data_IF_901551404745
#
_entry.id   IF_901551404745
#
_cell.length_a   1.000
_cell.length_b   1.000
_cell.length_c   1.000
_cell.angle_alpha   90.00
_cell.angle_beta   90.00
_cell.angle_gamma   90.00
#
_symmetry.space_group_name_H-M   'P 1'
#
loop_
_entity.id
_entity.type
_entity.pdbx_description
1 polymer ?
#
# COMPACT_ATOMS: atom_id res chain seq x y z
N UNK A 1 -3.13 -22.47 18.85
CA UNK A 1 -2.57 -21.67 19.47
C UNK A 1 -1.66 -21.07 19.08
N UNK A 2 -0.42 -21.76 19.30
CA UNK A 2 1.10 -21.84 18.59
C UNK A 2 1.10 -21.59 17.09
N UNK A 3 0.48 -21.81 16.65
CA UNK A 3 0.28 -21.20 14.64
C UNK A 3 0.12 -20.22 14.49
N UNK A 4 -1.08 -19.21 15.01
CA UNK A 4 -1.18 -18.26 15.43
C UNK A 4 -0.19 -16.75 15.49
N UNK A 5 0.75 -17.31 16.60
CA UNK A 5 1.68 -17.07 17.55
C UNK A 5 3.11 -16.97 16.39
N UNK A 6 3.53 -18.31 15.78
CA UNK A 6 4.55 -18.27 14.97
C UNK A 6 3.98 -17.51 13.99
N UNK A 7 2.79 -17.40 12.91
CA UNK A 7 2.55 -16.18 12.21
C UNK A 7 2.82 -15.06 12.05
N UNK A 8 2.48 -14.46 13.50
CA UNK A 8 2.78 -13.16 13.78
C UNK A 8 4.06 -12.99 13.90
N UNK A 9 5.03 -13.72 14.63
CA UNK A 9 6.48 -13.81 14.43
C UNK A 9 6.87 -13.61 13.79
N UNK A 10 6.31 -14.66 12.66
CA UNK A 10 7.07 -14.50 11.42
C UNK A 10 7.01 -13.10 10.59
N UNK A 11 5.70 -12.96 10.69
CA UNK A 11 5.93 -11.58 9.94
C UNK A 11 6.90 -10.25 10.23
N UNK A 12 6.78 -10.35 11.83
CA UNK A 12 7.36 -9.59 12.53
C UNK A 12 9.29 -9.15 12.08
N UNK A 13 9.43 -10.90 12.29
CA UNK A 13 10.45 -11.07 11.97
C UNK A 13 10.96 -10.94 10.53
N UNK A 14 10.15 -11.09 9.15
CA UNK A 14 10.47 -10.37 8.14
C UNK A 14 10.64 -8.82 7.76
N UNK A 15 10.13 -8.24 8.49
CA UNK A 15 10.14 -7.00 8.76
C UNK A 15 11.54 -6.47 9.43
N UNK A 16 11.93 -7.03 10.42
CA UNK A 16 13.13 -7.28 11.19
C UNK A 16 14.02 -7.24 10.43
N UNK A 17 14.21 -8.27 9.87
CA UNK A 17 15.39 -9.18 8.88
C UNK A 17 15.54 -8.29 7.90
N UNK A 18 14.37 -7.40 7.25
CA UNK A 18 14.63 -6.46 6.47
C UNK A 18 15.45 -5.27 6.56
N UNK A 19 14.58 -5.08 7.90
CA UNK A 19 15.47 -3.59 8.45
C UNK A 19 17.14 -3.91 8.47
N UNK A 20 17.35 -5.33 8.70
CA UNK A 20 18.80 -5.80 8.68
C UNK A 20 19.34 -5.65 8.14
N UNK A 21 18.76 -5.81 6.51
CA UNK A 21 19.35 -5.85 4.93
C UNK A 21 19.42 -7.43 4.48
N UNK A 22 18.52 -8.19 5.04
CA UNK A 22 18.07 -9.75 4.61
C UNK A 22 17.39 -9.50 3.40
N UNK A 23 17.67 -9.62 2.39
CA UNK A 23 17.51 -9.78 0.61
C UNK A 23 16.62 -10.80 0.61
N UNK A 24 16.55 -11.91 0.80
CA UNK A 24 15.67 -12.88 1.22
C UNK A 24 13.96 -12.74 1.98
N UNK A 25 14.32 -11.67 2.90
CA UNK A 25 13.13 -11.45 3.12
C UNK A 25 12.28 -11.14 2.56
N UNK A 26 13.30 -9.26 1.93
CA UNK A 26 12.61 -8.63 0.91
C UNK A 26 11.90 -9.28 -0.19
N UNK A 27 12.37 -10.23 -0.71
CA UNK A 27 11.98 -11.16 -2.06
C UNK A 27 10.69 -11.99 -1.17
N UNK A 28 10.23 -12.22 -0.19
CA UNK A 28 9.13 -12.87 0.68
C UNK A 28 8.41 -11.88 0.42
N UNK A 29 8.41 -11.01 0.97
CA UNK A 29 7.47 -9.77 1.45
C UNK A 29 6.57 -8.75 0.18
N UNK A 30 7.90 -8.85 -0.83
CA UNK A 30 7.64 -8.29 -2.19
C UNK A 30 6.72 -9.91 -2.73
N UNK A 31 6.79 -11.16 -3.00
CA UNK A 31 5.85 -11.96 -3.56
C UNK A 31 4.60 -11.95 -3.04
N UNK A 32 4.50 -11.67 -1.56
CA UNK A 32 3.36 -11.98 -0.68
C UNK A 32 2.47 -10.71 -1.07
N UNK A 33 3.05 -9.49 -1.11
CA UNK A 33 1.78 -8.61 -1.30
C UNK A 33 1.75 -7.73 -3.10
N UNK A 34 2.97 -7.42 -3.71
CA UNK A 34 2.72 -7.28 -5.30
C UNK A 34 1.71 -7.31 -5.62
N UNK A 35 1.26 -9.02 -6.06
CA UNK A 35 0.06 -8.92 -7.29
C UNK A 35 -1.00 -8.09 -6.54
N UNK A 36 -1.41 -8.49 -5.25
CA UNK A 36 -2.83 -8.01 -4.34
C UNK A 36 -2.49 -6.48 -4.68
N UNK A 37 -1.41 -6.13 -4.57
CA UNK A 37 -1.71 -4.40 -4.38
C UNK A 37 -1.49 -3.95 -5.84
N UNK A 38 -0.71 -4.21 -6.36
CA UNK A 38 -1.20 -4.06 -8.35
C UNK A 38 -2.98 -4.28 -8.30
N UNK A 39 -3.45 -5.10 -8.01
CA UNK A 39 -4.58 -5.38 -8.38
C UNK A 39 -5.73 -4.39 -8.15
N UNK A 40 -5.58 -4.00 -6.55
CA UNK A 40 -6.07 -3.17 -5.79
C UNK A 40 -5.93 -1.33 -6.32
N UNK A 41 -4.52 -1.48 -6.61
CA UNK A 41 -4.47 -0.16 -7.27
C UNK A 41 -5.25 0.16 -9.46
N UNK A 42 -5.10 -1.20 -9.29
CA UNK A 42 -5.32 -1.30 -11.01
C UNK A 42 -6.87 -1.24 -11.12
N UNK A 43 -7.91 -1.10 -9.81
CA UNK A 43 -9.03 -0.90 -10.15
C UNK A 43 -9.42 -0.09 -9.37
N UNK A 44 -8.56 1.25 -8.91
CA UNK A 44 -8.80 1.97 -8.92
C UNK A 44 -8.58 2.86 -9.66
N UNK A 45 -7.08 3.42 -10.24
CA UNK A 45 -7.02 4.13 -11.16
C UNK A 45 -7.02 3.51 -12.62
N UNK A 46 -7.64 2.14 -13.23
CA UNK A 46 -7.87 1.86 -14.07
C UNK A 46 -6.83 2.03 -15.35
N UNK A 47 -5.53 1.65 -14.34
CA UNK A 47 -4.43 1.63 -15.80
C UNK A 47 -3.05 0.80 -14.92
N UNK A 48 -3.21 -0.35 -15.40
CA UNK A 48 -2.46 -1.45 -15.32
C UNK A 48 -0.75 -0.98 -15.35
N UNK A 49 0.06 -0.53 -16.46
CA UNK A 49 1.35 0.14 -16.30
C UNK A 49 1.55 1.08 -15.23
N UNK A 50 0.39 1.89 -14.73
CA UNK A 50 0.55 3.22 -13.56
C UNK A 50 0.40 2.15 -12.69
N UNK A 51 -0.32 1.21 -12.38
CA UNK A 51 -0.67 1.20 -11.73
C UNK A 51 0.76 0.09 -11.41
N UNK A 52 1.24 -0.84 -11.48
CA UNK A 52 2.76 -1.33 -11.86
C UNK A 52 4.12 -0.55 -11.10
N UNK A 53 3.43 0.37 -11.74
CA UNK A 53 4.84 1.30 -11.46
C UNK A 53 4.84 2.13 -10.07
N UNK A 54 3.71 2.34 -10.07
CA UNK A 54 3.29 2.96 -8.12
C UNK A 54 3.43 2.19 -7.13
N UNK A 55 3.32 0.95 -7.24
CA UNK A 55 3.76 -0.41 -6.28
C UNK A 55 5.21 -0.87 -6.47
N UNK A 56 5.82 -1.23 -8.10
CA UNK A 56 7.51 -0.70 -7.55
C UNK A 56 8.09 0.15 -7.11
N UNK A 57 7.80 1.53 -7.65
CA UNK A 57 8.36 2.29 -6.64
C UNK A 57 7.90 2.43 -5.41
N UNK A 58 6.85 1.92 -4.88
CA UNK A 58 6.57 1.81 -3.41
C UNK A 58 7.24 0.82 -2.57
N UNK A 59 7.95 -0.19 -3.00
CA UNK A 59 8.62 -1.21 -2.91
C UNK A 59 10.39 -1.17 -2.91
N UNK A 60 10.68 -0.18 -3.60
CA UNK A 60 12.03 0.59 -4.26
C UNK A 60 12.34 1.49 -2.86
N UNK A 61 11.18 2.56 -2.61
CA UNK A 61 10.94 3.20 -1.11
C UNK A 61 11.61 2.98 -0.29
N UNK A 62 10.17 1.62 0.08
CA UNK A 62 10.38 0.37 1.47
C UNK A 62 11.80 -0.22 1.35
N UNK A 63 12.12 -0.30 0.89
CA UNK A 63 13.89 -0.83 0.57
C UNK A 63 15.30 0.06 0.90
N UNK A 64 14.96 1.55 0.94
CA UNK A 64 15.72 2.60 0.79
C UNK A 64 15.32 2.77 2.34
N UNK A 65 14.46 2.46 2.89
CA UNK A 65 13.85 3.10 4.18
C UNK A 65 13.67 1.98 5.20
N UNK A 66 14.10 1.04 4.87
CA UNK A 66 14.05 -0.01 5.40
C UNK A 66 14.54 -0.62 7.13
N UNK A 67 15.57 0.60 7.18
CA UNK A 67 15.65 0.58 9.04
C UNK A 67 14.06 0.75 9.45
N UNK A 68 13.52 1.08 9.12
CA UNK A 68 12.34 1.82 9.77
C UNK A 68 10.86 0.54 10.27
N UNK A 69 11.08 -0.43 9.69
CA UNK A 69 10.81 -1.64 9.46
C UNK A 69 10.64 -2.57 10.75
N UNK A 70 11.87 -2.34 11.33
CA UNK A 70 12.27 -3.13 13.16
C UNK A 70 10.85 -2.29 13.73
N UNK A 71 10.53 -1.00 13.71
CA UNK A 71 9.99 -0.61 14.82
C UNK A 71 8.14 -0.92 14.35
N UNK A 72 8.30 -1.38 13.32
CA UNK A 72 6.49 -1.93 12.57
C UNK A 72 5.79 -3.09 13.33
N UNK A 73 4.72 -2.65 14.01
CA UNK A 73 4.20 -3.86 14.55
C UNK A 73 3.02 -4.57 13.75
N UNK A 74 2.46 -3.87 12.88
CA UNK A 74 1.52 -4.72 12.37
C UNK A 74 1.68 -4.52 10.19
N UNK A 75 2.20 -5.44 9.73
CA UNK A 75 2.61 -5.77 8.52
C UNK A 75 1.60 -5.02 7.40
N UNK A 76 0.54 -6.09 7.78
CA UNK A 76 -0.40 -5.66 6.51
C UNK A 76 -1.18 -4.12 6.70
N UNK A 77 -1.35 -3.61 7.90
CA UNK A 77 -1.69 -2.30 7.89
C UNK A 77 -0.84 -1.14 7.40
N UNK A 78 0.41 -1.58 7.90
CA UNK A 78 1.74 -0.96 7.70
C UNK A 78 1.83 -0.84 5.42
N UNK A 79 1.85 -2.04 5.39
CA UNK A 79 1.78 -1.92 3.65
C UNK A 79 0.56 -0.93 3.17
N UNK A 80 -0.94 -1.77 3.69
CA UNK A 80 -1.55 -0.46 2.74
C UNK A 80 -1.56 0.76 3.29
N UNK A 81 -1.45 1.58 4.43
CA UNK A 81 -1.65 2.35 4.77
C UNK A 81 -0.32 3.74 3.68
N UNK A 82 0.98 2.59 3.25
CA UNK A 82 1.92 3.22 2.31
C UNK A 82 1.07 2.95 0.70
N UNK A 83 0.47 1.61 0.91
CA UNK A 83 0.04 1.64 -0.56
C UNK A 83 -1.56 3.13 -0.68
N UNK A 84 -2.13 3.29 0.01
CA UNK A 84 -3.40 4.44 0.30
C UNK A 84 -2.44 5.08 -0.13
N UNK A 85 -1.45 5.90 0.54
CA UNK A 85 -0.81 7.21 0.63
C UNK A 85 -0.54 7.57 -0.71
N UNK A 86 -0.23 6.52 -1.39
CA UNK A 86 0.57 6.45 -2.73
C UNK A 86 -0.68 6.85 -4.01
N UNK A 87 -1.51 6.22 -3.76
CA UNK A 87 -2.84 6.03 -4.08
C UNK A 87 -3.62 7.51 -4.38
N UNK A 88 -3.64 7.67 -2.95
CA UNK A 88 -4.22 9.31 -2.81
C UNK A 88 -3.69 10.58 -3.40
N UNK A 89 -1.97 10.44 -3.35
CA UNK A 89 -1.28 11.08 -4.31
C UNK A 89 -1.67 11.55 -5.55
N UNK A 90 -1.87 10.09 -6.01
CA UNK A 90 -1.92 10.42 -7.60
C UNK A 90 -3.27 10.62 -8.11
N UNK A 91 -4.76 10.59 -7.17
CA UNK A 91 -5.69 11.23 -7.36
C UNK A 91 -5.91 12.47 -7.58
N UNK A 92 -4.97 12.88 -6.32
CA UNK A 92 -4.74 14.15 -5.85
C UNK A 92 -4.15 14.79 -7.02
N UNK A 93 -3.20 14.65 -7.65
CA UNK A 93 -2.24 15.02 -8.51
C UNK A 93 -3.38 15.02 -9.95
N UNK A 94 -3.91 14.29 -10.56
CA UNK A 94 -5.25 13.50 -11.24
C UNK A 94 -5.75 14.74 -11.51
N UNK A 95 -6.30 14.68 -10.31
CA UNK A 95 -7.68 15.92 -9.80
C UNK A 95 -7.61 17.43 -10.21
N UNK A 96 -6.00 17.52 -9.76
CA UNK A 96 -5.49 19.09 -9.97
C UNK A 96 -5.56 19.41 -11.76
N UNK A 97 -4.70 18.25 -12.05
CA UNK A 97 -4.70 18.16 -13.58
C UNK A 97 -5.79 18.03 -14.90
N UNK A 98 -6.83 17.69 -14.30
CA UNK A 98 -8.16 17.78 -15.00
C UNK A 98 -8.55 19.05 -14.35
N UNK A 99 -8.66 20.09 -13.73
CA UNK A 99 -8.90 21.40 -13.26
C UNK A 99 -8.68 22.11 -14.24
N UNK A 100 -6.93 21.94 -14.03
CA UNK A 100 -6.27 22.94 -15.35
C UNK A 100 -6.60 22.73 -16.36
N UNK A 101 -6.57 21.89 -17.25
CA UNK A 101 -6.78 21.13 -18.71
C UNK A 101 -8.01 20.76 -19.35
N UNK A 102 -8.35 20.04 -18.10
CA UNK A 102 -10.21 19.13 -18.61
C UNK A 102 -11.29 19.86 -17.64
N UNK A 103 -11.63 20.54 -17.69
CA UNK A 103 -12.43 20.91 -17.16
C UNK A 103 -14.07 20.52 -16.97
N UNK A 104 -14.36 19.96 -18.26
CA UNK A 104 -15.24 19.74 -18.77
C UNK A 104 -15.69 17.70 -18.82
N UNK A 105 -14.81 16.81 -18.21
CA UNK A 105 -14.47 15.55 -18.49
C UNK A 105 -15.10 14.64 -17.49
N UNK A 106 -14.45 14.95 -16.56
CA UNK A 106 -14.58 14.28 -15.10
C UNK A 106 -14.93 15.08 -13.66
N UNK A 107 -16.08 14.55 -13.44
CA UNK A 107 -17.08 15.09 -12.37
C UNK A 107 -15.17 15.62 -10.95
N UNK A 108 -15.25 16.63 -10.34
CA UNK A 108 -14.16 16.60 -9.27
C UNK A 108 -14.82 15.29 -7.83
N UNK A 109 -16.16 15.34 -8.20
CA UNK A 109 -17.04 14.44 -6.99
C UNK A 109 -16.68 13.11 -7.20
N UNK A 110 -16.46 12.39 -8.60
CA UNK A 110 -16.05 11.00 -8.78
C UNK A 110 -14.82 10.66 -8.07
N UNK A 111 -13.66 11.76 -8.30
CA UNK A 111 -12.43 11.47 -7.87
C UNK A 111 -12.35 11.42 -6.22
N UNK A 112 -13.14 12.74 -5.57
CA UNK A 112 -13.32 12.50 -4.37
C UNK A 112 -13.93 11.08 -3.77
N UNK A 113 -14.97 11.17 -4.42
CA UNK A 113 -15.80 9.41 -4.06
C UNK A 113 -14.67 8.49 -3.80
N UNK A 114 -13.88 8.26 -4.73
CA UNK A 114 -12.50 6.99 -4.81
C UNK A 114 -12.09 7.51 -3.58
N UNK A 115 -11.62 8.41 -3.61
CA UNK A 115 -10.39 8.96 -2.53
C UNK A 115 -11.20 8.57 -1.23
N UNK A 116 -12.14 9.11 -0.75
CA UNK A 116 -13.15 8.44 0.09
C UNK A 116 -13.69 6.91 0.09
N UNK A 117 -13.53 6.35 -0.42
CA UNK A 117 -13.66 4.44 -0.82
C UNK A 117 -12.10 4.14 -0.56
N UNK A 118 -11.15 4.43 -0.94
CA UNK A 118 -9.76 4.18 -0.61
C UNK A 118 -9.57 4.50 0.94
N UNK A 119 -9.51 5.37 1.55
CA UNK A 119 -9.81 6.03 2.74
C UNK A 119 -10.48 4.80 3.82
N UNK A 120 -11.78 4.55 3.26
CA UNK A 120 -12.72 3.96 4.25
C UNK A 120 -11.78 2.61 4.21
N UNK A 121 -11.99 1.95 3.12
CA UNK A 121 -10.78 0.79 2.59
C UNK A 121 -10.00 0.23 3.89
N UNK A 122 -8.69 1.56 4.24
CA UNK A 122 -7.29 1.24 4.68
C UNK A 122 -8.04 1.44 5.97
N UNK A 123 -9.24 2.23 6.80
CA UNK A 123 -9.48 2.08 8.01
C UNK A 123 -10.01 0.59 8.61
N UNK A 124 -10.81 0.13 7.81
CA UNK A 124 -11.44 -1.15 7.61
C UNK A 124 -9.88 -2.20 7.98
N UNK A 125 -9.20 -2.40 7.50
CA UNK A 125 -8.50 -2.97 7.31
C UNK A 125 -7.52 -2.72 8.49
N UNK A 126 -7.11 -1.67 8.79
CA UNK A 126 -6.49 -1.02 9.82
C UNK A 126 -7.52 -1.74 11.21
N UNK A 127 -8.66 -1.68 11.35
CA UNK A 127 -9.74 -2.06 12.43
C UNK A 127 -9.69 -3.64 12.68
N UNK A 128 -9.24 -4.40 11.51
CA UNK A 128 -9.33 -5.62 11.22
C UNK A 128 -8.02 -6.28 11.38
N UNK A 129 -7.00 -5.57 11.47
CA UNK A 129 -5.64 -5.70 11.96
C UNK A 129 -5.49 -5.65 13.63
N UNK A 130 -6.04 -4.64 13.85
CA UNK A 130 -6.42 -4.19 15.80
C UNK A 130 -7.38 -5.65 16.32
N UNK A 131 -8.29 -5.91 15.52
CA UNK A 131 -9.09 -7.09 16.60
C UNK A 131 -7.99 -8.18 17.01
N UNK A 132 -8.46 -8.65 18.19
CA UNK A 132 -7.99 -9.56 19.09
C UNK A 132 -8.55 -10.63 18.68
#
# INVERSE_FOLDING_TARGET
MDAILENNNAFQNLLARIAAGDTAAYDLLFRKYYASMVLYTDNILKNKSESEDLVSDLFCTLYNKRAKLAEVKFEKSYMFTLLHNRVIDVLRRKKRFQQEELRDFVSEDSVEEVIFEVELYARLNEAIDHLP
#
